data_IF_849319810524
#
_entry.id   IF_849319810524
#
_cell.length_a   1.000
_cell.length_b   1.000
_cell.length_c   1.000
_cell.angle_alpha   90.00
_cell.angle_beta   90.00
_cell.angle_gamma   90.00
#
_symmetry.space_group_name_H-M   'P 1'
#
loop_
_entity.id
_entity.type
_entity.pdbx_description
1 polymer ?
#
# COMPACT_ATOMS: atom_id res chain seq x y z
N UNK A 1 17.12 -0.65 -25.92
CA UNK A 1 17.78 -0.78 -24.84
C UNK A 1 19.16 -0.29 -25.10
N UNK A 2 19.83 0.93 -24.81
CA UNK A 2 21.27 1.16 -24.79
C UNK A 2 22.24 0.54 -24.01
N UNK A 3 23.37 -0.35 -25.09
CA UNK A 3 24.42 -0.48 -24.71
C UNK A 3 25.70 0.45 -23.88
N UNK A 4 25.90 0.48 -22.42
CA UNK A 4 26.59 0.79 -22.27
C UNK A 4 28.25 0.37 -21.55
N UNK A 5 28.89 1.15 -21.36
CA UNK A 5 30.12 1.05 -21.34
C UNK A 5 29.92 0.04 -19.51
N UNK A 6 29.53 0.81 -18.72
CA UNK A 6 28.95 -0.24 -17.33
C UNK A 6 27.96 -0.89 -17.55
N UNK A 7 27.37 -1.04 -18.36
CA UNK A 7 26.69 -2.60 -18.79
C UNK A 7 27.46 -3.70 -19.03
N UNK A 8 28.01 -3.46 -19.79
CA UNK A 8 29.05 -4.57 -20.59
C UNK A 8 29.96 -5.47 -18.94
N UNK A 9 30.65 -3.97 -18.44
CA UNK A 9 31.97 -4.36 -17.34
C UNK A 9 31.06 -4.83 -16.62
N UNK A 10 29.68 -4.39 -16.08
CA UNK A 10 28.87 -5.28 -15.07
C UNK A 10 27.94 -7.21 -15.03
N UNK A 11 27.92 -7.10 -16.26
CA UNK A 11 27.30 -8.11 -17.07
C UNK A 11 29.00 -9.04 -16.94
N UNK A 12 30.16 -8.91 -17.23
CA UNK A 12 30.93 -9.33 -17.38
C UNK A 12 31.29 -9.95 -16.04
N UNK A 13 31.31 -8.96 -14.98
CA UNK A 13 31.67 -9.32 -13.91
C UNK A 13 30.98 -10.25 -12.81
N UNK A 14 29.62 -10.14 -13.68
CA UNK A 14 28.49 -10.71 -12.68
C UNK A 14 28.24 -12.34 -13.21
N UNK A 15 27.98 -12.54 -15.09
CA UNK A 15 27.39 -13.22 -15.41
C UNK A 15 28.50 -15.05 -16.07
N UNK A 16 27.82 -15.91 -16.31
CA UNK A 16 28.43 -16.53 -16.79
C UNK A 16 28.82 -16.38 -17.94
N UNK A 17 29.87 -16.51 -18.73
CA UNK A 17 30.50 -16.55 -19.96
C UNK A 17 28.83 -16.54 -21.09
N UNK A 18 28.08 -18.23 -21.28
CA UNK A 18 27.35 -18.63 -21.88
C UNK A 18 25.92 -17.44 -21.80
N UNK A 19 25.70 -16.45 -20.67
CA UNK A 19 24.48 -15.75 -20.25
C UNK A 19 24.83 -14.68 -20.64
N UNK A 20 25.97 -14.03 -21.03
CA UNK A 20 26.63 -13.10 -21.29
C UNK A 20 25.80 -12.24 -22.38
N UNK A 21 25.67 -12.69 -23.47
CA UNK A 21 25.19 -12.00 -24.70
C UNK A 21 23.37 -11.89 -24.51
N UNK A 22 23.17 -12.82 -23.61
CA UNK A 22 21.76 -12.89 -23.69
C UNK A 22 21.33 -11.24 -22.69
N UNK A 23 22.02 -11.38 -21.87
CA UNK A 23 21.98 -10.51 -20.92
C UNK A 23 22.23 -8.76 -21.30
N UNK A 24 23.67 -8.94 -22.14
CA UNK A 24 23.37 -8.10 -22.99
C UNK A 24 22.73 -7.09 -24.22
N UNK A 25 22.27 -8.30 -24.79
CA UNK A 25 21.49 -7.85 -25.90
C UNK A 25 19.72 -8.01 -25.65
N UNK A 26 19.62 -8.37 -24.80
CA UNK A 26 18.06 -8.53 -23.77
C UNK A 26 17.28 -9.44 -25.25
N UNK A 27 17.30 -9.48 -26.39
CA UNK A 27 16.72 -9.96 -27.39
C UNK A 27 16.81 -11.86 -27.66
N UNK A 28 17.96 -12.44 -27.18
CA UNK A 28 17.79 -13.68 -26.79
C UNK A 28 16.99 -14.19 -25.83
N UNK A 29 16.84 -13.58 -24.65
CA UNK A 29 15.97 -13.71 -23.18
C UNK A 29 14.66 -14.09 -23.73
N UNK A 30 14.14 -12.90 -25.01
CA UNK A 30 12.90 -12.72 -25.23
C UNK A 30 12.31 -14.00 -26.41
N UNK A 31 13.25 -14.48 -26.75
CA UNK A 31 13.06 -14.83 -28.38
C UNK A 31 12.83 -16.48 -27.62
N UNK A 32 13.20 -16.69 -26.87
CA UNK A 32 13.16 -18.45 -26.34
C UNK A 32 11.52 -18.22 -25.66
N UNK A 33 10.95 -17.13 -25.48
CA UNK A 33 9.43 -17.27 -24.66
C UNK A 33 8.39 -16.68 -25.89
N UNK A 34 8.61 -16.91 -27.22
CA UNK A 34 7.51 -16.44 -28.06
C UNK A 34 6.44 -17.82 -27.71
N UNK A 35 6.64 -18.95 -27.57
CA UNK A 35 5.55 -19.76 -27.35
C UNK A 35 4.81 -19.63 -25.80
N UNK A 36 5.39 -18.90 -25.21
CA UNK A 36 4.91 -18.85 -23.79
C UNK A 36 4.16 -17.26 -23.56
N UNK A 37 4.34 -16.39 -24.44
CA UNK A 37 3.81 -15.54 -24.83
C UNK A 37 2.01 -15.30 -24.11
N UNK A 38 1.50 -14.87 -23.44
CA UNK A 38 0.30 -14.57 -22.83
C UNK A 38 0.02 -12.78 -23.00
N UNK A 39 -1.69 -12.47 -23.44
CA UNK A 39 -1.55 -11.40 -23.36
C UNK A 39 -1.52 -10.75 -22.48
N UNK A 40 -0.97 -10.79 -20.54
CA UNK A 40 -0.45 -10.19 -19.99
C UNK A 40 0.86 -9.72 -20.43
N UNK A 41 1.49 -10.32 -21.07
CA UNK A 41 2.70 -9.86 -20.77
C UNK A 41 2.58 -8.56 -22.06
N UNK A 42 1.80 -8.53 -22.68
CA UNK A 42 1.00 -6.93 -23.44
C UNK A 42 0.54 -6.30 -22.69
N UNK A 43 -0.06 -6.59 -21.43
CA UNK A 43 -0.75 -5.98 -20.84
C UNK A 43 0.39 -4.39 -19.99
N UNK A 44 1.48 -5.17 -20.00
CA UNK A 44 2.96 -3.87 -19.10
C UNK A 44 2.86 -2.74 -20.05
N UNK A 45 2.60 -2.51 -21.28
CA UNK A 45 2.59 -1.19 -21.45
C UNK A 45 2.31 0.27 -20.92
N UNK A 46 3.05 1.01 -20.78
CA UNK A 46 2.81 2.17 -19.72
C UNK A 46 1.95 2.57 -20.14
N UNK A 47 0.85 2.49 -21.06
CA UNK A 47 -0.48 3.18 -21.37
C UNK A 47 -1.40 1.82 -20.87
N UNK A 48 -1.42 0.64 -21.00
CA UNK A 48 -1.94 -0.44 -19.96
C UNK A 48 -2.33 0.49 -18.57
N UNK A 49 -3.89 0.29 -18.08
CA UNK A 49 -3.73 0.46 -17.14
C UNK A 49 -3.82 -0.91 -15.34
N UNK A 50 -2.66 -1.07 -15.99
CA UNK A 50 -2.71 -2.41 -15.24
C UNK A 50 -1.70 -1.56 -13.68
N UNK A 51 -1.43 -2.10 -12.58
CA UNK A 51 -1.21 -2.50 -11.69
C UNK A 51 0.32 -1.98 -11.34
N UNK A 52 0.70 -1.42 -11.94
CA UNK A 52 2.23 -1.35 -12.19
C UNK A 52 2.92 -0.56 -12.38
N UNK A 53 2.72 0.56 -12.12
CA UNK A 53 3.22 1.67 -12.57
C UNK A 53 3.59 2.33 -10.57
N UNK A 54 4.03 1.25 -10.05
CA UNK A 54 4.29 1.69 -8.76
C UNK A 54 5.68 2.03 -8.76
N UNK A 55 6.36 3.11 -9.58
CA UNK A 55 7.94 3.46 -9.87
C UNK A 55 8.74 2.08 -9.28
N UNK A 56 8.82 0.78 -9.52
CA UNK A 56 9.53 -0.34 -9.17
C UNK A 56 9.41 -1.12 -8.07
N UNK A 57 7.74 -0.12 -7.19
CA UNK A 57 7.32 -1.11 -5.94
C UNK A 57 6.84 -2.58 -6.33
N UNK A 58 6.47 -2.97 -5.63
CA UNK A 58 5.55 -3.97 -5.70
C UNK A 58 4.82 -4.24 -4.22
N UNK A 59 3.59 -4.00 -4.46
CA UNK A 59 2.74 -4.64 -3.47
C UNK A 59 2.71 -6.03 -2.91
N UNK A 60 2.81 -6.32 -1.44
CA UNK A 60 2.06 -7.43 -1.30
C UNK A 60 0.95 -7.30 -0.68
N UNK A 61 -0.12 -7.92 -0.70
CA UNK A 61 -1.72 -7.94 -0.16
C UNK A 61 -1.39 -9.30 0.87
N UNK A 62 -2.67 -9.62 2.00
CA UNK A 62 -2.61 -10.38 3.02
C UNK A 62 -1.62 -10.50 3.99
N UNK A 63 -1.92 -11.56 4.68
CA UNK A 63 -1.16 -11.52 6.22
C UNK A 63 -0.61 -13.23 6.14
N UNK A 64 0.48 -13.67 5.79
CA UNK A 64 1.21 -14.98 6.31
C UNK A 64 1.40 -14.90 7.93
N UNK A 65 1.06 -14.43 8.56
CA UNK A 65 1.15 -14.61 10.22
C UNK A 65 2.28 -15.44 10.84
N UNK A 66 3.76 -14.74 10.47
CA UNK A 66 4.90 -15.53 10.24
C UNK A 66 5.52 -14.91 11.79
N UNK A 67 5.90 -15.83 12.90
CA UNK A 67 6.47 -15.30 13.32
C UNK A 67 8.22 -14.97 13.37
N UNK A 68 8.86 -14.23 13.83
CA UNK A 68 10.23 -13.29 12.95
C UNK A 68 11.30 -14.12 14.09
N UNK A 69 12.08 -14.79 14.03
CA UNK A 69 13.13 -14.67 15.35
C UNK A 69 13.55 -12.65 15.72
N UNK A 70 14.25 -13.81 17.12
CA UNK A 70 14.80 -12.16 17.32
C UNK A 70 16.18 -11.91 17.08
N UNK A 71 16.50 -10.89 16.93
CA UNK A 71 18.08 -10.64 16.83
C UNK A 71 18.96 -10.03 17.93
N UNK A 72 17.92 -9.30 18.74
CA UNK A 72 18.67 -8.85 20.18
C UNK A 72 19.65 -10.05 21.09
N UNK A 73 20.89 -9.42 21.41
CA UNK A 73 21.57 -10.31 22.10
C UNK A 73 22.82 -10.79 21.41
N UNK A 74 22.67 -10.68 20.50
CA UNK A 74 23.60 -11.37 19.11
C UNK A 74 24.54 -10.11 18.99
N UNK A 75 25.49 -10.53 19.89
CA UNK A 75 27.15 -9.45 19.73
C UNK A 75 28.57 -10.60 18.98
N UNK A 76 28.05 -11.46 18.68
CA UNK A 76 28.87 -12.25 17.91
C UNK A 76 29.17 -11.66 16.53
N UNK A 77 30.01 -11.65 15.60
CA UNK A 77 30.60 -11.23 14.30
C UNK A 77 30.93 -12.35 13.35
N UNK A 78 30.36 -12.07 12.12
CA UNK A 78 30.99 -13.21 11.04
C UNK A 78 31.04 -12.53 9.84
N UNK A 79 32.05 -12.72 9.17
CA UNK A 79 33.00 -12.12 7.64
C UNK A 79 31.58 -11.95 6.95
N UNK A 80 31.78 -10.99 6.44
CA UNK A 80 31.34 -10.39 4.98
C UNK A 80 32.05 -11.48 3.82
N UNK A 81 31.25 -11.80 3.12
CA UNK A 81 31.83 -12.45 1.58
C UNK A 81 32.63 -11.42 1.07
N UNK A 82 33.93 -11.91 0.60
CA UNK A 82 35.04 -11.06 0.57
C UNK A 82 34.62 -10.31 -1.23
N UNK A 83 33.63 -10.84 -2.03
CA UNK A 83 32.92 -9.97 -3.25
C UNK A 83 32.13 -8.54 -2.64
N UNK A 84 31.25 -9.39 -1.73
CA UNK A 84 30.74 -8.59 -1.24
C UNK A 84 31.29 -7.20 -0.53
N UNK A 85 31.90 -7.48 0.45
CA UNK A 85 33.00 -6.67 0.96
C UNK A 85 33.91 -5.34 0.32
N UNK A 86 34.40 -6.14 -1.08
CA UNK A 86 34.79 -5.42 -2.30
C UNK A 86 33.94 -4.50 -2.95
N UNK A 87 32.59 -4.52 -3.35
CA UNK A 87 31.33 -3.92 -2.99
C UNK A 87 31.07 -2.81 -2.31
N UNK A 88 30.96 -3.14 -1.50
CA UNK A 88 30.63 -2.39 -0.09
C UNK A 88 31.86 -1.12 -0.09
N UNK A 89 32.98 -1.15 0.11
CA UNK A 89 33.86 -0.63 -0.15
C UNK A 89 34.50 0.61 -1.10
N UNK A 90 33.87 -0.04 -2.58
CA UNK A 90 34.02 0.68 -3.34
C UNK A 90 32.32 1.61 -3.41
N UNK A 91 31.66 1.56 -3.28
CA UNK A 91 30.67 2.18 -2.60
C UNK A 91 30.97 3.15 -1.62
N UNK A 92 31.65 3.13 -0.61
CA UNK A 92 31.75 4.05 -0.13
C UNK A 92 32.82 5.18 -0.32
N UNK A 93 33.62 4.47 -0.83
CA UNK A 93 34.88 4.85 -1.52
C UNK A 93 34.32 6.22 -2.65
N UNK A 94 33.47 5.46 -3.50
CA UNK A 94 32.34 6.37 -4.63
C UNK A 94 32.20 7.36 -4.25
N UNK A 95 30.89 7.14 -2.71
CA UNK A 95 30.36 8.30 -2.20
C UNK A 95 31.19 9.15 -1.90
N UNK A 96 32.50 8.73 -0.93
CA UNK A 96 33.43 9.76 -0.37
C UNK A 96 34.18 10.73 -1.50
N UNK A 97 34.31 10.31 -2.95
CA UNK A 97 35.18 11.01 -3.96
C UNK A 97 33.97 11.93 -4.73
N UNK A 98 32.95 11.75 -4.34
CA UNK A 98 31.59 12.27 -5.29
C UNK A 98 31.13 13.25 -4.00
N UNK A 99 31.57 13.25 -2.77
CA UNK A 99 30.64 13.79 -1.81
C UNK A 99 29.54 13.78 -1.49
N UNK A 100 29.18 12.47 -1.47
CA UNK A 100 27.78 12.17 -1.40
C UNK A 100 27.35 11.15 -0.12
N UNK A 101 26.51 12.04 1.03
CA UNK A 101 26.07 11.23 2.21
C UNK A 101 25.99 9.51 1.91
N UNK A 102 26.29 8.57 2.62
CA UNK A 102 25.53 7.46 1.84
C UNK A 102 25.27 7.23 3.76
N UNK A 103 24.43 6.33 3.80
CA UNK A 103 23.29 5.52 5.16
C UNK A 103 23.91 3.97 4.35
N UNK A 104 23.95 3.13 5.06
CA UNK A 104 23.66 1.73 5.37
C UNK A 104 22.29 1.71 6.21
N UNK A 105 21.87 0.78 5.35
CA UNK A 105 20.30 0.70 5.99
C UNK A 105 20.07 -1.15 5.45
N UNK A 106 19.42 -1.85 6.95
CA UNK A 106 18.37 -3.20 6.99
C UNK A 106 17.49 -3.33 6.96
N UNK A 107 16.68 -3.57 5.97
CA UNK A 107 15.18 -3.10 6.16
C UNK A 107 14.50 -4.63 7.12
N UNK A 108 13.48 -4.65 7.78
CA UNK A 108 13.33 -5.85 8.62
C UNK A 108 13.40 -7.10 7.27
N UNK A 109 13.51 -8.57 8.14
CA UNK A 109 13.81 -9.79 7.33
C UNK A 109 13.41 -10.57 8.49
N UNK A 110 12.87 -11.81 8.19
CA UNK A 110 12.24 -13.04 8.99
C UNK A 110 13.28 -13.63 9.76
N UNK A 111 14.95 -13.98 8.81
CA UNK A 111 15.67 -14.89 9.37
C UNK A 111 17.01 -14.07 9.70
N UNK A 112 16.75 -13.72 11.02
CA UNK A 112 17.31 -12.48 11.80
C UNK A 112 18.75 -13.23 12.70
N UNK A 113 18.56 -14.42 13.28
CA UNK A 113 19.84 -15.07 13.81
C UNK A 113 20.79 -15.31 13.47
N UNK A 114 20.60 -15.42 11.80
CA UNK A 114 21.63 -16.13 10.98
C UNK A 114 22.43 -15.03 10.70
N UNK A 115 21.55 -13.84 10.05
CA UNK A 115 22.04 -12.49 9.65
C UNK A 115 22.77 -11.71 10.43
N UNK A 116 22.48 -11.70 11.85
CA UNK A 116 23.05 -10.66 12.58
C UNK A 116 24.08 -10.78 12.91
N UNK A 117 25.16 -11.71 13.34
CA UNK A 117 26.41 -11.87 13.17
C UNK A 117 27.36 -10.54 11.86
N UNK A 118 26.65 -11.10 10.40
CA UNK A 118 27.49 -10.17 9.36
C UNK A 118 26.97 -9.09 9.50
N UNK A 119 25.83 -8.74 9.86
CA UNK A 119 25.20 -6.93 10.19
C UNK A 119 25.98 -6.40 11.49
N UNK A 120 26.31 -7.04 12.40
CA UNK A 120 27.18 -7.07 13.58
C UNK A 120 29.12 -6.67 12.56
N UNK A 121 29.28 -7.46 11.67
CA UNK A 121 30.69 -6.51 11.02
C UNK A 121 30.12 -5.40 10.21
N UNK A 122 29.43 -5.40 9.37
CA UNK A 122 28.67 -4.25 8.56
C UNK A 122 28.73 -2.90 9.56
N UNK A 123 28.21 -2.95 10.49
CA UNK A 123 28.50 -2.16 11.66
C UNK A 123 29.52 -0.92 12.30
N UNK A 124 30.60 -2.55 12.35
CA UNK A 124 31.95 -1.90 12.28
C UNK A 124 32.40 -1.21 11.35
N UNK A 125 32.17 -1.91 10.18
CA UNK A 125 32.30 -1.23 8.60
C UNK A 125 32.09 0.19 8.39
N UNK A 126 30.79 0.61 9.14
CA UNK A 126 30.08 1.82 9.44
C UNK A 126 30.77 2.35 10.36
N UNK A 127 30.76 2.32 11.06
CA UNK A 127 31.77 2.66 12.43
C UNK A 127 32.96 3.20 11.65
N UNK A 128 34.09 2.28 11.30
CA UNK A 128 35.50 2.56 10.91
C UNK A 128 35.31 3.82 9.58
N UNK A 129 34.06 3.89 8.89
CA UNK A 129 34.27 4.54 7.71
C UNK A 129 33.30 6.44 7.97
N UNK A 130 32.72 6.40 9.73
CA UNK A 130 32.15 7.40 9.97
C UNK A 130 30.72 7.89 9.28
N UNK A 131 29.75 6.44 8.92
CA UNK A 131 28.70 6.17 8.24
C UNK A 131 27.71 5.24 9.04
N UNK A 132 26.51 6.41 9.35
CA UNK A 132 25.32 5.93 9.64
C UNK A 132 24.88 4.05 9.44
N UNK A 133 24.68 3.58 10.20
CA UNK A 133 23.99 2.40 10.00
C UNK A 133 22.97 1.70 10.57
N UNK A 134 21.74 1.63 10.06
CA UNK A 134 20.28 1.42 10.31
C UNK A 134 20.36 0.00 10.39
N UNK A 135 19.73 -1.17 11.44
CA UNK A 135 19.93 -1.94 11.07
C UNK A 135 18.31 -2.28 12.14
N UNK A 136 17.45 -2.12 11.29
CA UNK A 136 15.59 -2.29 10.89
C UNK A 136 15.30 -3.78 11.98
N UNK A 137 16.12 -4.45 11.62
CA UNK A 137 16.00 -5.93 12.35
C UNK A 137 15.74 -6.09 14.18
N UNK A 138 16.52 -4.69 14.72
CA UNK A 138 16.75 -4.95 15.88
C UNK A 138 15.36 -3.22 16.37
N UNK A 139 14.22 -3.07 15.66
CA UNK A 139 13.51 -1.92 15.84
C UNK A 139 11.93 -2.32 15.27
N UNK A 140 11.93 -3.57 16.10
CA UNK A 140 10.11 -3.95 15.81
C UNK A 140 9.19 -3.11 16.27
N UNK A 141 9.43 -2.75 17.71
CA UNK A 141 8.59 -2.04 18.69
C UNK A 141 8.38 -0.68 18.07
N UNK A 142 9.38 -0.25 17.32
CA UNK A 142 9.91 1.31 17.19
C UNK A 142 8.63 1.49 15.70
N UNK A 143 8.91 0.28 14.87
CA UNK A 143 8.68 0.47 13.64
C UNK A 143 6.86 -0.24 14.22
N UNK A 144 6.36 -0.88 15.15
CA UNK A 144 5.10 -1.49 15.01
C UNK A 144 5.22 -2.15 14.23
N UNK A 145 6.48 -3.26 14.27
CA UNK A 145 6.23 -4.56 13.32
C UNK A 145 5.60 -5.73 13.82
N UNK A 146 4.68 -6.34 12.97
CA UNK A 146 4.13 -7.76 14.05
C UNK A 146 4.34 -9.21 13.27
N UNK A 147 3.47 -10.10 13.13
CA UNK A 147 3.82 -11.02 12.67
C UNK A 147 2.93 -11.11 11.09
N UNK A 148 1.51 -10.10 11.49
CA UNK A 148 0.63 -9.44 10.20
C UNK A 148 1.47 -8.94 9.23
N UNK A 149 2.69 -8.25 9.45
CA UNK A 149 2.72 -7.55 8.20
C UNK A 149 4.18 -8.21 7.33
N UNK A 150 4.06 -9.48 7.00
CA UNK A 150 4.20 -10.66 6.08
C UNK A 150 3.24 -11.13 5.30
N UNK A 151 3.23 -11.28 4.19
CA UNK A 151 2.40 -12.01 2.95
C UNK A 151 3.13 -13.74 3.28
N UNK A 152 1.71 -14.33 2.46
CA UNK A 152 2.32 -15.49 2.30
C UNK A 152 3.43 -16.00 1.70
N UNK A 153 4.28 -15.01 0.98
CA UNK A 153 5.36 -15.64 0.03
C UNK A 153 6.72 -14.78 1.06
N UNK A 154 6.41 -15.06 1.71
CA UNK A 154 7.32 -14.20 2.80
C UNK A 154 8.24 -12.82 2.83
N UNK A 155 7.36 -12.19 2.07
CA UNK A 155 7.64 -10.76 1.75
C UNK A 155 6.60 -10.02 2.81
N UNK A 156 7.65 -8.73 3.52
CA UNK A 156 6.70 -7.75 3.92
C UNK A 156 5.59 -7.61 3.12
N UNK A 157 4.49 -7.22 3.42
CA UNK A 157 3.00 -6.68 3.00
C UNK A 157 3.25 -5.63 2.87
N UNK A 158 1.59 -5.07 2.51
CA UNK A 158 1.91 -3.21 2.07
C UNK A 158 1.63 -2.87 3.56
N UNK A 159 1.10 -3.74 4.57
CA UNK A 159 0.93 -2.82 5.93
C UNK A 159 2.56 -2.83 6.05
N UNK A 160 3.29 -3.17 6.35
CA UNK A 160 4.57 -3.63 7.07
C UNK A 160 5.55 -2.50 6.19
N UNK A 161 5.45 -2.43 4.71
CA UNK A 161 6.29 -1.86 3.73
C UNK A 161 5.76 -0.46 4.40
N UNK A 162 4.65 -0.18 4.62
CA UNK A 162 4.01 1.51 5.20
C UNK A 162 4.62 1.89 6.20
N UNK A 163 4.84 0.90 7.59
CA UNK A 163 5.52 1.48 8.42
C UNK A 163 6.82 1.98 8.55
N UNK A 164 7.51 1.09 7.75
CA UNK A 164 9.16 1.02 7.09
C UNK A 164 9.44 2.14 6.96
N UNK A 165 8.26 2.27 5.35
CA UNK A 165 8.62 3.78 4.84
C UNK A 165 8.22 4.75 5.51
N UNK A 166 7.22 5.02 6.53
CA UNK A 166 6.98 6.25 7.42
C UNK A 166 8.12 6.55 8.25
N UNK A 167 8.76 5.39 8.77
CA UNK A 167 9.56 5.87 9.77
C UNK A 167 10.93 6.46 8.92
N UNK A 168 10.95 5.93 8.09
CA UNK A 168 12.37 6.06 6.70
C UNK A 168 12.45 7.28 6.53
N UNK A 169 10.97 7.83 6.21
CA UNK A 169 10.66 9.47 5.30
C UNK A 169 10.67 10.37 6.55
N UNK A 170 10.59 10.24 7.67
CA UNK A 170 10.83 10.74 8.85
C UNK A 170 12.14 10.99 9.32
N UNK A 171 13.00 9.71 9.66
CA UNK A 171 14.17 9.79 10.17
C UNK A 171 15.08 10.49 8.87
N UNK A 172 14.98 9.88 7.53
CA UNK A 172 15.65 11.34 6.30
C UNK A 172 15.34 12.65 6.73
N UNK A 173 13.99 13.09 6.63
CA UNK A 173 13.48 14.36 7.36
C UNK A 173 14.32 15.11 8.39
N UNK A 174 14.48 14.34 9.22
CA UNK A 174 14.99 14.82 10.32
C UNK A 174 16.49 14.92 10.54
N UNK A 175 17.02 14.02 10.18
CA UNK A 175 18.60 14.05 10.10
C UNK A 175 19.33 14.33 8.72
N UNK A 176 19.02 14.59 7.95
CA UNK A 176 19.12 15.06 6.24
C UNK A 176 18.21 16.43 6.16
N UNK A 177 18.48 17.33 5.26
CA UNK A 177 17.63 18.53 4.70
C UNK A 177 17.57 17.86 2.88
N UNK A 178 16.34 17.19 3.34
CA UNK A 178 16.31 16.73 2.31
C UNK A 178 14.42 17.52 1.72
N UNK A 179 14.18 18.32 0.89
CA UNK A 179 13.38 19.23 0.61
C UNK A 179 11.99 18.50 0.36
N UNK A 180 11.20 19.25 0.64
CA UNK A 180 9.22 18.52 0.17
C UNK A 180 9.30 18.44 -0.75
N UNK A 181 9.00 17.70 -1.76
CA UNK A 181 8.67 17.96 -3.17
C UNK A 181 6.77 17.84 -3.57
N UNK A 182 6.23 17.72 -2.33
CA UNK A 182 4.50 17.36 -2.81
C UNK A 182 4.32 18.21 -3.32
N UNK A 183 3.98 19.21 -4.25
CA UNK A 183 3.09 20.18 -4.92
C UNK A 183 4.29 20.89 -6.18
N UNK A 184 5.09 20.04 -6.18
CA UNK A 184 6.20 20.11 -7.40
C UNK A 184 5.95 19.62 -8.69
N UNK A 185 5.55 20.33 -9.44
CA UNK A 185 5.00 20.27 -10.69
C UNK A 185 5.52 19.14 -11.55
N UNK A 186 7.43 19.24 -11.13
CA UNK A 186 8.59 17.71 -11.53
C UNK A 186 7.92 16.82 -10.92
N UNK A 187 7.28 16.12 -9.36
CA UNK A 187 6.81 15.70 -9.48
C UNK A 187 5.72 15.28 -9.22
N UNK A 188 4.81 15.63 -10.00
CA UNK A 188 2.79 15.06 -10.10
C UNK A 188 2.86 13.94 -10.19
N UNK A 189 3.71 12.92 -10.94
CA UNK A 189 3.37 11.87 -11.11
C UNK A 189 3.42 10.90 -9.84
N UNK A 190 4.20 10.93 -8.86
CA UNK A 190 4.20 10.30 -7.50
C UNK A 190 3.54 11.03 -6.80
N UNK A 191 2.30 11.57 -6.66
CA UNK A 191 1.17 12.41 -6.30
C UNK A 191 0.31 11.10 -7.19
N UNK A 192 0.13 11.02 -7.83
CA UNK A 192 -0.71 9.79 -9.14
C UNK A 192 -0.39 8.70 -8.09
N UNK A 193 0.85 7.89 -7.93
CA UNK A 193 1.49 6.90 -7.95
C UNK A 193 0.66 6.73 -6.35
N UNK A 194 0.85 8.01 -5.36
CA UNK A 194 0.42 8.12 -4.14
C UNK A 194 -0.57 7.74 -4.00
N UNK A 195 -1.86 7.97 -4.76
CA UNK A 195 -2.88 8.34 -4.87
C UNK A 195 -3.44 6.67 -5.11
N UNK A 196 -2.87 5.96 -6.47
CA UNK A 196 -3.19 4.75 -7.26
C UNK A 196 -2.78 4.05 -5.54
N UNK A 197 -1.95 3.72 -5.20
CA UNK A 197 -1.88 2.48 -3.79
C UNK A 197 -2.13 3.19 -2.81
N UNK A 198 -2.81 4.12 -2.86
CA UNK A 198 -3.52 3.87 -1.27
C UNK A 198 -5.18 3.65 -1.63
N UNK A 199 -5.26 3.98 -2.93
CA UNK A 199 -6.81 3.49 -3.24
C UNK A 199 -6.48 1.62 -2.86
N UNK A 200 -5.35 1.11 -4.25
CA UNK A 200 -5.30 -0.17 -4.46
C UNK A 200 -5.05 -1.25 -2.87
N UNK A 201 -4.41 -0.13 -1.78
CA UNK A 201 -4.15 -0.49 -0.43
C UNK A 201 -5.35 -0.78 0.57
N UNK A 202 -6.49 -0.05 0.56
CA UNK A 202 -7.65 0.37 0.92
C UNK A 202 -8.41 -1.13 0.53
N UNK A 203 -8.58 -0.97 -0.55
CA UNK A 203 -9.25 -2.20 -1.49
C UNK A 203 -8.53 -3.45 -0.77
N UNK A 204 -7.62 -3.28 -0.08
CA UNK A 204 -6.52 -4.90 0.55
C UNK A 204 -6.91 -5.17 1.89
N UNK A 205 -7.38 -3.94 2.61
CA UNK A 205 -7.84 -4.62 3.85
C UNK A 205 -8.56 -5.30 4.20
N UNK A 206 -8.74 -5.85 5.54
CA UNK A 206 -9.16 -6.67 6.07
C UNK A 206 -9.74 -6.57 7.16
N UNK A 207 -9.59 -5.69 7.90
CA UNK A 207 -9.50 -5.77 9.37
C UNK A 207 -10.46 -4.03 8.91
N UNK A 208 -11.57 -3.97 9.86
CA UNK A 208 -12.47 -3.12 9.79
C UNK A 208 -12.17 -2.14 10.53
N UNK A 209 -11.04 -1.67 11.65
CA UNK A 209 -10.28 -0.51 12.20
C UNK A 209 -9.67 0.02 11.26
N UNK A 210 -8.61 -0.37 10.87
CA UNK A 210 -7.63 -0.26 9.69
C UNK A 210 -8.07 0.60 8.87
N UNK A 211 -9.41 -0.20 8.25
CA UNK A 211 -9.92 0.51 7.11
C UNK A 211 -10.78 2.21 7.09
N UNK A 212 -11.19 1.95 8.24
CA UNK A 212 -11.37 3.23 8.55
C UNK A 212 -10.50 4.67 9.04
N UNK A 213 -9.60 3.62 9.47
CA UNK A 213 -7.97 4.25 9.60
C UNK A 213 -7.91 4.93 8.42
N UNK A 214 -7.95 4.06 7.24
CA UNK A 214 -7.51 4.48 5.92
C UNK A 214 -8.18 5.70 5.48
N UNK A 215 -9.73 5.14 5.19
CA UNK A 215 -10.82 6.22 4.92
C UNK A 215 -10.30 8.06 5.53
N UNK A 216 -10.21 7.97 6.92
CA UNK A 216 -9.85 9.15 7.75
C UNK A 216 -8.36 9.88 7.32
N UNK A 217 -7.16 8.78 7.18
CA UNK A 217 -6.39 9.28 6.68
C UNK A 217 -6.07 10.31 5.43
N UNK A 218 -6.78 9.70 4.68
CA UNK A 218 -6.77 9.90 3.05
C UNK A 218 -7.83 10.55 2.05
N UNK A 219 -8.54 10.74 2.88
CA UNK A 219 -10.02 11.27 2.54
C UNK A 219 -11.22 10.57 1.08
N UNK A 220 -12.01 10.08 1.29
CA UNK A 220 -12.64 9.74 0.12
C UNK A 220 -14.25 10.25 0.16
N UNK A 221 -14.90 9.98 -1.00
CA UNK A 221 -16.07 9.95 -1.00
C UNK A 221 -16.82 8.37 -0.48
N UNK A 222 -17.61 8.52 0.31
CA UNK A 222 -17.87 7.20 1.04
C UNK A 222 -19.51 7.45 1.49
N UNK A 223 -20.06 6.76 -0.15
CA UNK A 223 -21.67 6.43 0.00
C UNK A 223 -21.91 5.22 1.03
N UNK A 224 -22.66 5.30 2.45
CA UNK A 224 -23.47 4.76 3.67
C UNK A 224 -24.58 4.30 3.33
N UNK A 225 -24.76 2.79 3.43
CA UNK A 225 -26.34 2.85 2.87
C UNK A 225 -26.62 1.78 3.91
N UNK A 226 -27.68 2.44 4.68
CA UNK A 226 -28.48 1.46 5.96
C UNK A 226 -29.62 0.88 5.26
N UNK A 227 -29.36 -0.63 5.18
CA UNK A 227 -30.84 -1.73 4.77
C UNK A 227 -31.37 -1.93 5.48
N UNK A 228 -30.94 -2.24 7.16
CA UNK A 228 -32.15 -3.14 8.37
C UNK A 228 -32.11 -1.99 9.16
N UNK A 229 -32.78 -2.26 10.35
CA UNK A 229 -33.10 -1.22 11.40
C UNK A 229 -31.71 -1.66 12.45
N UNK A 230 -31.66 -0.59 12.56
CA UNK A 230 -30.12 -1.12 14.26
C UNK A 230 -30.56 -1.34 15.51
N UNK A 231 -30.03 -2.67 15.64
CA UNK A 231 -30.83 -2.97 17.06
C UNK A 231 -29.94 -3.93 17.41
N UNK A 232 -28.32 -3.43 17.40
CA UNK A 232 -27.66 -4.77 18.32
C UNK A 232 -26.36 -3.86 18.73
N UNK A 233 -25.87 -4.23 19.96
CA UNK A 233 -25.09 -3.94 20.55
C UNK A 233 -23.85 -4.40 20.01
N UNK A 234 -23.45 -5.23 19.12
CA UNK A 234 -22.83 -5.50 18.25
C UNK A 234 -22.72 -4.98 16.92
N UNK A 235 -23.31 -3.93 16.90
CA UNK A 235 -23.01 -1.79 15.82
C UNK A 235 -22.70 -1.06 16.48
N UNK A 236 -22.14 -1.24 18.04
CA UNK A 236 -21.77 -0.06 18.45
C UNK A 236 -20.49 0.36 18.43
N UNK A 237 -20.00 -0.59 18.01
CA UNK A 237 -18.46 -0.46 17.37
C UNK A 237 -18.18 0.08 16.37
N UNK A 238 -19.30 -0.32 15.28
CA UNK A 238 -19.00 0.24 13.66
C UNK A 238 -19.86 1.77 13.84
N UNK A 239 -20.47 1.69 14.88
CA UNK A 239 -21.23 2.96 15.01
C UNK A 239 -20.22 4.19 15.21
N UNK A 240 -19.38 3.72 16.26
CA UNK A 240 -18.09 4.74 16.23
C UNK A 240 -16.77 4.72 15.51
N UNK A 241 -17.07 3.76 14.50
CA UNK A 241 -16.28 3.92 13.25
C UNK A 241 -16.34 5.07 12.10
N UNK A 242 -18.11 4.91 11.91
CA UNK A 242 -18.85 5.23 10.96
C UNK A 242 -18.99 7.02 11.36
N UNK A 243 -18.77 7.08 12.99
CA UNK A 243 -18.80 8.43 13.24
C UNK A 243 -17.81 9.25 12.93
N UNK A 244 -16.84 8.25 13.14
CA UNK A 244 -15.47 8.91 12.69
C UNK A 244 -14.97 9.56 11.55
N UNK A 245 -15.72 8.90 10.36
CA UNK A 245 -15.26 9.64 9.50
C UNK A 245 -16.82 10.65 8.87
N UNK A 246 -17.39 10.65 9.71
CA UNK A 246 -18.60 12.26 9.07
C UNK A 246 -20.14 11.01 9.42
N UNK A 247 -20.04 9.83 9.56
CA UNK A 247 -21.36 9.75 9.55
C UNK A 247 -22.87 9.84 10.65
N UNK A 248 -23.91 10.67 10.80
CA UNK A 248 -24.35 11.18 12.28
C UNK A 248 -25.25 10.28 12.73
N UNK A 249 -25.55 10.27 13.82
CA UNK A 249 -26.42 9.47 14.88
C UNK A 249 -27.87 9.31 13.74
N UNK A 250 -28.10 10.44 13.53
CA UNK A 250 -29.68 10.57 13.05
C UNK A 250 -29.65 9.80 11.88
N UNK A 251 -29.08 8.70 10.96
CA UNK A 251 -28.75 8.15 10.26
C UNK A 251 -29.11 6.70 10.69
N UNK A 252 -28.78 6.38 12.02
CA UNK A 252 -28.90 5.07 12.91
C UNK A 252 -30.51 4.77 13.00
N UNK A 253 -31.06 5.56 13.71
CA UNK A 253 -32.58 6.58 14.30
C UNK A 253 -34.08 6.23 13.28
N UNK A 254 -33.50 6.56 12.23
CA UNK A 254 -34.43 6.41 11.06
C UNK A 254 -34.81 4.96 10.54
N UNK A 255 -35.87 5.31 9.51
CA UNK A 255 -36.23 4.10 8.99
C UNK A 255 -35.28 2.93 8.08
N UNK A 256 -36.11 1.85 8.25
CA UNK A 256 -34.98 0.57 8.02
C UNK A 256 -34.25 1.04 6.90
N UNK A 257 -34.44 1.76 6.18
CA UNK A 257 -34.09 2.10 4.80
C UNK A 257 -33.41 3.45 4.92
N UNK A 258 -32.34 4.11 4.98
CA UNK A 258 -31.57 5.28 4.48
C UNK A 258 -29.69 5.24 3.71
N UNK A 259 -30.00 6.13 3.56
CA UNK A 259 -28.40 6.07 2.79
C UNK A 259 -28.02 7.76 2.85
N UNK A 260 -26.29 8.11 3.29
CA UNK A 260 -25.78 9.04 3.74
C UNK A 260 -24.57 9.32 2.45
N UNK A 261 -24.02 10.04 1.79
CA UNK A 261 -22.92 10.61 1.39
C UNK A 261 -21.86 11.72 2.39
N UNK A 262 -20.93 10.86 2.22
CA UNK A 262 -19.97 11.65 2.96
C UNK A 262 -18.79 12.03 1.90
N UNK A 263 -18.58 13.56 1.88
CA UNK A 263 -18.34 14.03 0.46
C UNK A 263 -16.47 14.30 0.48
N UNK A 264 -16.41 13.85 2.03
CA UNK A 264 -14.94 13.84 2.23
C UNK A 264 -14.65 13.20 3.77
N UNK A 265 -14.42 11.93 3.65
CA UNK A 265 -14.24 10.74 4.97
C UNK A 265 -12.69 11.51 5.75
N UNK A 266 -12.14 12.08 5.14
CA UNK A 266 -10.77 12.83 6.28
C UNK A 266 -11.34 14.36 7.10
N UNK A 267 -12.63 15.12 6.52
CA UNK A 267 -12.70 15.94 7.17
C UNK A 267 -14.22 15.90 7.77
N UNK A 268 -15.23 14.49 7.53
CA UNK A 268 -16.53 14.17 7.62
C UNK A 268 -17.62 15.22 6.94
N UNK A 269 -17.02 16.01 5.92
CA UNK A 269 -18.30 16.65 5.36
C UNK A 269 -19.02 15.82 4.43
N UNK A 270 -20.10 16.48 4.96
CA UNK A 270 -21.39 15.84 4.52
C UNK A 270 -22.45 16.04 3.34
N UNK A 271 -22.22 15.38 2.24
CA UNK A 271 -23.49 15.98 1.04
C UNK A 271 -24.96 15.96 0.77
N UNK A 272 -25.64 16.84 0.57
CA UNK A 272 -27.31 16.90 0.56
C UNK A 272 -27.40 15.66 -0.11
N UNK A 273 -28.74 15.42 0.65
CA UNK A 273 -29.63 14.29 0.09
C UNK A 273 -30.97 14.98 -0.44
N UNK A 274 -31.28 14.29 -1.97
CA UNK A 274 -32.49 14.42 -2.12
C UNK A 274 -33.46 13.11 -2.28
N UNK A 275 -34.52 13.25 -1.58
CA UNK A 275 -35.32 12.36 -1.23
C UNK A 275 -36.46 12.02 -2.07
N UNK A 276 -36.72 11.25 -2.91
CA UNK A 276 -37.97 11.07 -3.91
C UNK A 276 -38.82 9.76 -3.63
N UNK A 277 -39.72 9.93 -3.16
CA UNK A 277 -40.04 8.05 -2.81
C UNK A 277 -39.51 7.36 -2.48
N UNK A 278 -38.95 5.62 -2.76
CA UNK A 278 -38.37 4.35 -2.26
C UNK A 278 -37.00 5.26 -3.03
N UNK A 279 -36.44 6.40 -3.49
CA UNK A 279 -35.09 6.41 -3.87
C UNK A 279 -34.30 7.85 -2.96
N UNK A 280 -32.91 7.80 -2.94
CA UNK A 280 -31.71 9.17 -2.45
C UNK A 280 -31.60 9.54 -3.58
N UNK A 281 -31.22 10.69 -3.91
CA UNK A 281 -30.32 10.97 -4.87
C UNK A 281 -29.16 12.60 -4.15
N UNK A 282 -27.55 12.17 -4.43
CA UNK A 282 -26.69 13.52 -4.17
C UNK A 282 -25.56 13.46 -5.40
N UNK A 283 -25.17 14.88 -5.14
CA UNK A 283 -23.79 14.98 -5.94
C UNK A 283 -22.89 14.90 -5.40
N UNK A 284 -22.01 13.72 -6.57
CA UNK A 284 -20.95 13.34 -6.52
C UNK A 284 -20.00 13.79 -7.51
N UNK A 285 -18.68 14.79 -7.45
CA UNK A 285 -17.87 15.83 -8.01
C UNK A 285 -18.97 16.30 -9.43
N UNK A 286 -19.94 16.64 -9.11
CA UNK A 286 -20.74 17.20 -10.61
C UNK A 286 -21.56 15.79 -11.31
N UNK A 287 -21.71 14.77 -10.74
CA UNK A 287 -22.37 13.60 -11.58
C UNK A 287 -23.11 13.35 -10.06
N UNK A 288 -24.61 12.47 -10.58
CA UNK A 288 -25.59 11.98 -9.79
C UNK A 288 -25.19 10.54 -9.71
N UNK A 289 -25.58 10.70 -7.77
CA UNK A 289 -25.59 9.27 -7.48
C UNK A 289 -26.97 8.93 -6.69
N UNK A 290 -27.40 8.07 -7.10
CA UNK A 290 -28.59 7.54 -7.09
C UNK A 290 -29.04 6.28 -6.46
N UNK A 291 -29.28 6.24 -4.70
CA UNK A 291 -29.48 4.85 -3.93
C UNK A 291 -31.35 4.77 -4.63
N UNK A 292 -31.50 3.27 -5.07
CA UNK A 292 -32.84 2.58 -5.26
C UNK A 292 -33.14 1.82 -4.01
N UNK A 293 -33.89 2.13 -3.22
CA UNK A 293 -34.69 0.95 -2.47
C UNK A 293 -35.19 -0.15 -2.80
N UNK A 294 -35.90 0.34 -3.24
CA UNK A 294 -37.05 -0.76 -3.61
C UNK A 294 -36.26 -2.11 -4.51
N UNK A 295 -35.27 -1.91 -5.39
CA UNK A 295 -34.65 -2.78 -6.70
C UNK A 295 -33.37 -2.85 -5.80
N UNK A 296 -32.59 -2.14 -4.38
CA UNK A 296 -31.40 -2.35 -3.80
C UNK A 296 -30.28 -2.24 -4.80
N UNK A 297 -30.63 -0.61 -5.81
CA UNK A 297 -29.42 -0.59 -6.42
C UNK A 297 -29.11 0.90 -6.43
N UNK A 298 -27.94 1.24 -6.98
CA UNK A 298 -27.25 2.07 -6.83
C UNK A 298 -26.68 2.67 -8.53
N UNK A 299 -26.60 3.84 -8.79
CA UNK A 299 -26.95 4.34 -10.31
C UNK A 299 -25.51 5.81 -10.00
N UNK A 300 -24.40 5.51 -10.75
CA UNK A 300 -23.23 7.01 -10.58
C UNK A 300 -24.31 7.43 -12.63
N UNK A 301 -24.63 8.28 -12.39
CA UNK A 301 -25.39 8.93 -13.64
C UNK A 301 -26.19 7.71 -14.21
N UNK A 302 -26.19 7.39 -15.57
CA UNK A 302 -27.03 6.19 -15.93
C UNK A 302 -26.43 4.81 -15.60
N UNK A 303 -25.43 4.25 -14.93
CA UNK A 303 -24.50 3.42 -14.73
C UNK A 303 -24.35 2.94 -13.67
N UNK A 304 -25.36 1.31 -13.97
CA UNK A 304 -26.00 0.81 -12.53
C UNK A 304 -24.20 0.25 -11.66
N UNK A 305 -24.27 0.35 -10.21
CA UNK A 305 -22.92 0.15 -9.67
C UNK A 305 -23.05 -1.38 -9.13
N UNK A 306 -22.27 -1.68 -8.79
CA UNK A 306 -22.54 -3.41 -7.99
C UNK A 306 -23.04 -2.73 -6.31
N UNK A 307 -24.41 -3.65 -6.19
CA UNK A 307 -24.69 -3.37 -5.30
C UNK A 307 -24.08 -4.60 -3.66
N UNK A 308 -24.07 -4.37 -2.54
CA UNK A 308 -23.81 -5.98 -1.74
C UNK A 308 -25.45 -5.53 -0.97
N UNK A 309 -26.71 -6.10 -1.81
CA UNK A 309 -28.13 -6.06 -0.90
C UNK A 309 -27.58 -7.13 -0.09
N UNK A 310 -27.31 -7.95 0.44
CA UNK A 310 -26.79 -8.82 1.32
C UNK A 310 -26.82 -8.42 3.21
N UNK A 311 -25.71 -7.15 3.01
CA UNK A 311 -25.43 -6.53 4.08
C UNK A 311 -26.29 -5.58 4.83
N UNK A 312 -26.58 -5.44 6.15
CA UNK A 312 -26.92 -4.29 6.87
C UNK A 312 -26.85 -3.02 6.62
N UNK A 313 -25.59 -3.11 6.47
CA UNK A 313 -24.53 -1.87 5.94
C UNK A 313 -23.62 -1.90 5.15
N UNK A 314 -24.03 -1.20 3.66
CA UNK A 314 -22.98 -1.42 2.80
C UNK A 314 -22.29 0.24 2.91
N UNK A 315 -20.90 -0.03 1.94
CA UNK A 315 -19.94 1.18 2.08
C UNK A 315 -19.62 1.18 0.47
N UNK A 316 -19.66 2.11 -0.50
CA UNK A 316 -19.16 2.12 -1.68
C UNK A 316 -18.08 3.38 -1.58
N UNK A 317 -17.13 3.08 -1.77
CA UNK A 317 -16.07 4.01 -1.54
C UNK A 317 -16.05 4.32 -3.15
N UNK A 318 -15.84 5.76 -3.27
CA UNK A 318 -15.31 6.59 -4.14
C UNK A 318 -14.13 7.55 -4.56
N UNK A 319 -13.30 7.31 -5.53
CA UNK A 319 -12.18 8.47 -5.39
C UNK A 319 -12.81 9.27 -6.06
N UNK A 320 -12.35 10.88 -5.24
CA UNK A 320 -12.60 11.93 -5.47
C UNK A 320 -12.27 12.66 -6.53
N UNK A 321 -11.22 12.36 -6.98
CA UNK A 321 -10.69 12.64 -8.50
C UNK A 321 -11.15 12.00 -9.85
N UNK A 322 -11.62 10.76 -9.32
CA UNK A 322 -12.34 9.87 -10.89
C UNK A 322 -13.86 9.95 -10.70
N UNK A 323 -14.01 9.99 -9.71
CA UNK A 323 -15.99 9.26 -9.01
C UNK A 323 -15.65 7.80 -9.56
N UNK A 324 -14.82 7.21 -9.61
CA UNK A 324 -14.71 5.56 -9.79
C UNK A 324 -14.69 5.11 -8.20
N UNK A 325 -15.94 3.98 -8.62
CA UNK A 325 -15.86 2.88 -7.51
C UNK A 325 -13.95 2.48 -6.96
N UNK A 326 -13.56 3.15 -5.30
CA UNK A 326 -12.87 2.30 -5.32
C UNK A 326 -12.90 0.39 -4.34
N UNK A 327 -13.69 0.71 -3.68
CA UNK A 327 -14.31 -0.63 -3.19
C UNK A 327 -15.78 -0.47 -2.74
N UNK A 328 -16.19 -1.55 -2.63
CA UNK A 328 -17.61 -1.78 -1.99
C UNK A 328 -17.43 -2.55 -0.74
N UNK A 329 -18.52 -2.91 0.50
CA UNK A 329 -17.86 -3.62 1.94
C UNK A 329 -18.81 -3.52 2.62
N UNK A 330 -19.29 -4.56 2.65
CA UNK A 330 -20.20 -5.07 3.99
C UNK A 330 -20.72 -5.54 5.18
N UNK A 331 -21.13 -4.73 5.93
CA UNK A 331 -21.36 -5.23 7.64
C UNK A 331 -22.33 -6.21 7.53
N UNK A 332 -22.46 -6.90 9.00
CA UNK A 332 -23.93 -7.75 9.20
C UNK A 332 -23.77 -8.08 10.55
N UNK A 333 -24.37 -7.68 11.71
CA UNK A 333 -24.26 -8.10 13.00
C UNK A 333 -24.58 -9.98 13.09
N UNK A 334 -25.31 -10.48 12.24
CA UNK A 334 -24.71 -12.13 12.81
C UNK A 334 -23.69 -12.39 12.19
N UNK A 335 -22.49 -11.91 11.82
CA UNK A 335 -20.98 -12.09 11.86
C UNK A 335 -20.16 -11.44 12.54
N UNK A 336 -20.70 -10.44 13.66
CA UNK A 336 -20.04 -9.34 14.35
C UNK A 336 -19.63 -8.35 13.53
N UNK A 337 -20.22 -8.31 12.40
CA UNK A 337 -19.90 -6.73 12.28
C UNK A 337 -18.45 -6.93 11.46
N UNK A 338 -17.93 -7.71 10.95
CA UNK A 338 -16.45 -7.97 10.49
C UNK A 338 -17.14 -7.54 8.96
N UNK A 339 -15.68 -6.39 7.99
CA UNK A 339 -15.80 -6.44 7.07
C UNK A 339 -15.80 -7.87 5.92
N UNK A 340 -16.40 -7.57 5.03
CA UNK A 340 -16.75 -8.78 3.65
C UNK A 340 -17.04 -7.95 2.95
N UNK A 341 -16.08 -8.48 1.13
CA UNK A 341 -16.37 -8.05 -0.42
C UNK A 341 -17.41 -9.00 -0.51
N UNK A 342 -18.36 -8.33 -1.50
CA UNK A 342 -18.78 -9.55 -2.71
C UNK A 342 -17.69 -9.99 -3.49
N UNK A 343 -17.73 -11.41 -4.20
CA UNK A 343 -17.04 -12.15 -4.83
C UNK A 343 -17.22 -11.66 -5.82
#
# INVERSE_FOLDING_TARGET
MRLSKNKIEAVRASAPEDRQLNLLLGFPLYHGRFDELTMEDFQHFPWSKGLENFKGSVLRYGTGSYEFESAEGISETAPVMDKELEYLNKIIDLCREKSVPLMLLKTPSLEREQTQPILNTVAGIAEDNGLAFVNMNLMDDELGITADDWSLDRHMNASGARKVSAWLADHLQSEYDIPDRRGDAAYASWNVNAHDVNNAYLAAVTDSADYFAELRRNGRALLVIKNSPWESDAMAALEAELESVGVQSEVYDESANNAILIADTATGENAPAQVEGESMSFTLGGDTLQVNFEYQDVYLNDKKLTYYGGSEITLIVFDMLTNEVVDTVGFNTLNGCVLTRAE
#
